data_IF_471306699601
#
_entry.id   IF_471306699601
#
_cell.length_a   1.000
_cell.length_b   1.000
_cell.length_c   1.000
_cell.angle_alpha   90.00
_cell.angle_beta   90.00
_cell.angle_gamma   90.00
#
_symmetry.space_group_name_H-M   'P 1'
#
loop_
_entity.id
_entity.type
_entity.pdbx_description
1 polymer ?
#
# COMPACT_ATOMS: atom_id res chain seq x y z
N UNK A 1 5.76 -5.64 -19.97
CA UNK A 1 6.81 -4.48 -19.84
C UNK A 1 6.97 -4.67 -18.05
N UNK A 2 8.05 -4.99 -17.57
CA UNK A 2 7.89 -4.85 -16.02
C UNK A 2 8.22 -3.42 -15.45
N UNK A 3 7.00 -2.80 -14.39
CA UNK A 3 7.38 -1.60 -13.77
C UNK A 3 8.88 -1.37 -13.00
N UNK A 4 9.27 -0.26 -12.88
CA UNK A 4 10.49 -0.05 -11.90
C UNK A 4 9.93 0.32 -10.35
N UNK A 5 8.64 1.01 -10.67
CA UNK A 5 8.44 1.16 -8.93
C UNK A 5 7.21 0.32 -8.89
N UNK A 6 7.03 -0.16 -7.61
CA UNK A 6 6.34 -0.73 -6.52
C UNK A 6 5.78 -0.07 -5.48
N UNK A 7 4.28 0.11 -5.41
CA UNK A 7 3.76 1.07 -4.33
C UNK A 7 3.14 -0.12 -3.75
N UNK A 8 3.07 -0.42 -2.48
CA UNK A 8 2.70 -1.89 -2.14
C UNK A 8 1.28 -1.62 -1.46
N UNK A 9 0.93 -0.68 -0.79
CA UNK A 9 -0.22 -0.53 -0.54
C UNK A 9 -1.22 1.12 -1.30
N UNK A 10 -1.47 0.95 -2.48
CA UNK A 10 -2.02 2.36 -3.27
C UNK A 10 -2.94 2.47 -2.63
N UNK A 11 -3.69 2.04 -1.53
CA UNK A 11 -5.20 2.82 -1.22
C UNK A 11 -5.90 3.75 -2.87
N UNK A 12 -6.93 4.97 -2.08
CA UNK A 12 -6.96 5.53 -3.35
C UNK A 12 -5.81 6.56 -4.32
N UNK A 13 -4.87 6.05 -4.31
CA UNK A 13 -3.58 7.10 -5.01
C UNK A 13 -3.38 8.03 -4.67
N UNK A 14 -3.55 8.55 -3.43
CA UNK A 14 -3.80 10.05 -2.78
C UNK A 14 -2.76 10.50 -3.09
N UNK A 15 -1.33 10.09 -3.20
CA UNK A 15 0.30 10.42 -2.85
C UNK A 15 0.51 10.98 -4.00
N UNK A 16 -0.39 10.46 -5.25
CA UNK A 16 0.19 10.94 -6.90
C UNK A 16 -0.86 12.11 -7.04
N UNK A 17 0.40 12.96 -8.31
CA UNK A 17 -0.44 13.76 -8.87
C UNK A 17 -1.50 13.17 -10.22
N UNK A 18 -0.65 12.21 -10.64
CA UNK A 18 -0.66 11.67 -11.93
C UNK A 18 -1.12 9.72 -11.43
N UNK A 19 -2.32 9.53 -11.09
CA UNK A 19 -3.07 8.26 -10.90
C UNK A 19 -2.73 6.97 -11.11
N UNK A 20 -2.28 7.45 -12.63
CA UNK A 20 -2.43 5.98 -13.85
C UNK A 20 -0.57 6.33 -14.30
N UNK A 21 -0.10 6.54 -13.46
CA UNK A 21 1.77 6.62 -14.05
C UNK A 21 2.13 5.86 -14.04
N UNK A 22 2.56 5.19 -15.29
CA UNK A 22 3.08 3.98 -16.06
C UNK A 22 4.18 3.25 -15.02
N UNK A 23 5.06 3.80 -14.74
CA UNK A 23 5.71 3.61 -14.28
C UNK A 23 5.72 3.34 -12.76
N UNK A 24 4.69 2.88 -12.32
CA UNK A 24 4.20 2.55 -11.03
C UNK A 24 3.25 1.22 -11.25
N UNK A 25 4.04 0.22 -10.68
CA UNK A 25 2.72 -0.68 -10.50
C UNK A 25 1.98 -0.41 -9.26
N UNK A 26 1.12 -0.26 -9.07
CA UNK A 26 -0.19 0.00 -7.65
C UNK A 26 -0.52 -1.76 -7.47
N UNK A 27 -0.28 -1.51 -5.95
CA UNK A 27 -0.77 -3.14 -5.23
C UNK A 27 -1.85 -2.48 -4.01
N UNK A 28 -2.27 -3.02 -3.99
CA UNK A 28 -3.04 -2.89 -2.47
C UNK A 28 -3.94 -4.85 -2.34
N UNK A 29 -4.04 -4.81 -0.86
CA UNK A 29 -4.73 -6.14 -1.06
C UNK A 29 -6.03 -6.19 -0.61
N UNK A 30 -7.04 -4.96 -0.98
CA UNK A 30 -8.61 -5.00 -0.99
C UNK A 30 -8.87 -4.02 -2.29
N UNK A 31 -9.83 -4.19 -2.76
CA UNK A 31 -10.49 -3.40 -4.13
C UNK A 31 -11.33 -3.03 -3.77
N UNK A 32 -12.07 -1.81 -3.74
CA UNK A 32 -13.21 -1.09 -2.95
C UNK A 32 -13.86 -0.25 -3.66
N UNK A 33 -15.25 0.27 -3.94
CA UNK A 33 -15.88 1.66 -4.14
C UNK A 33 -16.99 1.69 -3.12
N UNK A 34 -16.76 2.75 -2.93
CA UNK A 34 -17.83 3.00 -1.92
C UNK A 34 -17.99 4.92 -1.87
N UNK A 35 -18.81 5.36 -0.95
CA UNK A 35 -19.13 6.69 -1.12
C UNK A 35 -18.76 7.25 0.27
N UNK A 36 -17.19 7.98 0.18
CA UNK A 36 -17.39 8.29 2.17
C UNK A 36 -18.58 9.25 2.68
N UNK A 37 -18.53 9.73 4.28
CA UNK A 37 -19.60 10.46 4.45
C UNK A 37 -19.73 12.02 4.45
N UNK A 38 -18.66 12.19 3.69
CA UNK A 38 -18.82 13.32 2.55
C UNK A 38 -19.62 13.73 1.57
N UNK A 39 -19.97 12.50 1.08
CA UNK A 39 -20.62 12.17 -0.34
C UNK A 39 -19.92 11.93 -1.43
N UNK A 40 -18.83 12.11 -1.33
CA UNK A 40 -17.45 11.76 -2.27
C UNK A 40 -17.18 10.42 -2.74
N UNK A 41 -17.42 10.06 -3.41
CA UNK A 41 -16.80 8.44 -3.96
C UNK A 41 -15.76 8.29 -4.17
N UNK A 42 -15.37 6.94 -3.29
CA UNK A 42 -14.05 6.86 -3.04
C UNK A 42 -13.52 5.24 -3.55
N UNK A 43 -12.40 5.31 -4.46
CA UNK A 43 -12.13 3.97 -5.21
C UNK A 43 -10.62 3.77 -4.85
N UNK A 44 -10.93 2.31 -3.95
CA UNK A 44 -9.57 1.86 -4.01
C UNK A 44 -9.48 0.70 -5.62
N UNK A 45 -8.97 0.77 -6.27
CA UNK A 45 -8.42 -0.01 -7.40
C UNK A 45 -7.20 -0.32 -7.77
N UNK A 46 -6.31 -1.33 -7.51
CA UNK A 46 -5.34 -1.63 -7.64
C UNK A 46 -4.91 -2.33 -8.93
N UNK A 47 -3.58 -1.93 -9.36
CA UNK A 47 -3.60 -2.96 -10.77
C UNK A 47 -3.33 -4.59 -10.46
N UNK A 48 -2.85 -4.47 -9.55
CA UNK A 48 -2.74 -6.22 -9.11
C UNK A 48 -3.01 -6.02 -7.20
N UNK A 49 -3.93 -6.95 -6.94
CA UNK A 49 -4.13 -7.27 -5.52
C UNK A 49 -3.02 -8.12 -4.64
N UNK A 50 -2.54 -7.72 -3.81
CA UNK A 50 -1.64 -8.25 -3.48
C UNK A 50 -1.73 -8.05 -1.98
N UNK A 51 -0.82 -8.64 -1.31
CA UNK A 51 -0.96 -8.84 0.32
C UNK A 51 0.99 -8.33 0.75
N UNK A 52 0.74 -7.31 1.42
CA UNK A 52 2.04 -6.69 1.59
C UNK A 52 2.57 -7.46 2.78
N UNK A 53 2.71 -8.69 3.03
CA UNK A 53 3.32 -9.29 3.81
C UNK A 53 3.55 -11.01 2.58
N UNK A 54 2.99 -10.63 2.24
CA UNK A 54 3.33 -11.82 0.62
C UNK A 54 3.36 -11.56 -0.50
N UNK A 55 4.57 -10.85 -0.93
CA UNK A 55 4.11 -10.27 -2.05
C UNK A 55 4.33 -11.13 -3.12
N UNK A 56 3.64 -11.24 -4.36
CA UNK A 56 4.01 -11.93 -5.85
C UNK A 56 4.87 -12.02 -6.60
N UNK A 57 6.07 -11.55 -5.96
CA UNK A 57 7.13 -10.89 -7.03
C UNK A 57 8.61 -11.53 -6.81
N UNK A 58 9.16 -12.18 -7.75
CA UNK A 58 11.11 -12.11 -7.69
C UNK A 58 11.38 -11.63 -6.23
N UNK A 59 12.45 -11.79 -6.22
CA UNK A 59 13.76 -11.24 -5.44
C UNK A 59 14.31 -10.20 -6.43
N UNK A 60 14.38 -8.80 -6.00
CA UNK A 60 15.46 -7.73 -6.85
C UNK A 60 14.55 -8.00 -8.18
N UNK A 61 13.10 -6.97 -7.83
CA UNK A 61 12.39 -6.54 -8.97
C UNK A 61 12.30 -5.46 -9.23
N UNK A 62 12.46 -4.31 -8.17
CA UNK A 62 11.74 -2.75 -8.39
C UNK A 62 13.03 -1.99 -7.77
N UNK A 63 13.21 -0.98 -8.88
CA UNK A 63 14.15 0.01 -8.26
C UNK A 63 13.91 0.89 -7.35
N UNK A 64 12.39 1.00 -6.94
CA UNK A 64 12.20 2.03 -5.62
C UNK A 64 10.45 0.95 -5.38
N UNK A 65 10.30 0.91 -4.25
CA UNK A 65 9.12 0.28 -3.58
C UNK A 65 8.94 1.60 -2.43
N UNK A 66 7.04 1.85 -2.63
CA UNK A 66 6.64 2.77 -1.54
C UNK A 66 6.36 2.21 -0.98
N UNK A 67 6.27 2.38 0.33
CA UNK A 67 5.61 1.58 1.71
C UNK A 67 4.90 2.33 2.19
N UNK A 68 3.76 2.17 2.67
CA UNK A 68 2.93 3.35 3.24
C UNK A 68 1.66 2.62 3.85
N UNK A 69 1.61 2.00 4.78
CA UNK A 69 1.03 0.79 5.04
C UNK A 69 0.05 1.13 6.00
N UNK A 70 -1.35 0.47 6.09
CA UNK A 70 -2.26 1.15 7.36
C UNK A 70 -1.95 1.55 8.63
N UNK A 71 -2.16 2.61 9.44
CA UNK A 71 -1.77 2.65 10.85
C UNK A 71 -2.73 2.73 11.49
N UNK A 72 -3.99 2.79 11.03
CA UNK A 72 -4.99 2.85 11.79
C UNK A 72 -5.17 1.60 13.14
N UNK A 73 -5.42 1.77 14.17
CA UNK A 73 -5.72 0.31 15.16
C UNK A 73 -7.10 0.56 15.73
N UNK A 74 -7.85 1.81 16.05
CA UNK A 74 -8.89 1.78 16.99
C UNK A 74 -9.86 2.19 16.47
N UNK A 75 -10.63 1.73 15.26
CA UNK A 75 -11.20 2.69 14.08
C UNK A 75 -12.44 1.39 14.06
N UNK A 76 -13.94 1.85 13.99
CA UNK A 76 -14.58 1.10 13.21
C UNK A 76 -14.24 0.81 11.53
N UNK A 77 -14.65 -0.03 11.17
CA UNK A 77 -14.35 -0.71 10.00
C UNK A 77 -14.95 0.24 8.64
N UNK A 78 -16.22 0.92 9.00
CA UNK A 78 -16.83 1.67 7.89
C UNK A 78 -16.19 2.61 8.56
N UNK A 79 -15.45 3.43 9.27
CA UNK A 79 -15.47 4.66 9.43
C UNK A 79 -14.50 5.19 8.56
N UNK A 80 -14.50 6.71 8.30
CA UNK A 80 -13.92 7.59 7.17
C UNK A 80 -12.35 6.97 6.96
N UNK A 81 -11.71 7.29 7.90
CA UNK A 81 -10.14 6.67 7.84
C UNK A 81 -9.84 5.17 7.45
N UNK A 82 -10.16 4.34 7.99
CA UNK A 82 -10.38 2.85 7.61
C UNK A 82 -10.77 2.67 6.30
N UNK A 83 -11.60 3.36 6.15
CA UNK A 83 -12.05 3.05 4.21
C UNK A 83 -10.74 3.53 3.58
N UNK A 84 -10.68 5.01 3.33
CA UNK A 84 -9.34 5.23 3.24
C UNK A 84 -7.84 4.72 3.03
N UNK A 85 -7.29 5.07 4.11
CA UNK A 85 -6.32 4.16 4.48
C UNK A 85 -6.35 2.60 4.99
N UNK A 86 -7.29 1.92 5.19
CA UNK A 86 -7.24 0.83 5.65
C UNK A 86 -7.10 0.93 6.97
N UNK A 87 -6.82 -0.37 7.72
CA UNK A 87 -6.62 -1.02 9.13
C UNK A 87 -5.98 -1.71 9.54
N UNK A 88 -5.09 -1.74 10.37
CA UNK A 88 -3.92 -2.76 11.07
C UNK A 88 -4.80 -3.70 11.88
N UNK A 89 -4.87 -5.08 11.85
CA UNK A 89 -4.83 -5.45 13.35
C UNK A 89 -4.47 -5.75 14.24
N UNK A 90 -4.54 -6.50 15.40
CA UNK A 90 -3.60 -6.18 16.76
C UNK A 90 -2.19 -7.03 16.63
N UNK A 91 -2.13 -7.54 15.32
CA UNK A 91 -0.84 -8.30 15.19
C UNK A 91 -0.35 -7.33 14.36
N UNK A 92 0.06 -6.05 14.08
CA UNK A 92 0.28 -5.01 13.65
C UNK A 92 2.01 -5.05 13.45
N UNK A 93 1.97 -5.17 14.65
CA UNK A 93 4.02 -5.40 14.63
C UNK A 93 4.88 -6.70 14.04
N UNK A 94 4.01 -7.74 14.22
CA UNK A 94 4.41 -8.49 13.00
C UNK A 94 4.18 -8.49 11.20
N UNK A 95 2.98 -7.69 11.33
CA UNK A 95 2.23 -8.02 9.65
C UNK A 95 3.44 -6.56 9.43
N UNK A 96 3.33 -5.25 9.91
CA UNK A 96 4.01 -4.59 9.89
C UNK A 96 5.67 -5.19 9.01
N UNK A 97 6.45 -6.07 10.21
CA UNK A 97 7.76 -6.41 9.93
C UNK A 97 8.22 -7.56 8.81
N UNK A 98 7.00 -8.47 8.38
CA UNK A 98 6.88 -8.90 7.58
C UNK A 98 6.73 -7.98 6.31
N UNK A 99 5.83 -6.92 6.45
CA UNK A 99 5.62 -5.53 4.75
C UNK A 99 6.76 -5.37 4.79
N UNK A 100 7.79 -4.96 5.74
CA UNK A 100 8.93 -4.09 5.70
C UNK A 100 10.20 -5.42 4.76
N UNK A 101 10.26 -7.01 5.46
CA UNK A 101 11.22 -7.87 4.88
C UNK A 101 10.66 -8.03 3.56
N UNK A 102 9.69 -8.37 2.80
CA UNK A 102 9.00 -8.24 1.30
C UNK A 102 9.39 -7.10 0.75
N UNK A 103 9.21 -5.80 1.29
CA UNK A 103 9.63 -4.62 0.41
C UNK A 103 10.65 -4.86 0.56
N UNK A 104 11.92 -5.07 1.39
CA UNK A 104 13.44 -5.02 0.94
C UNK A 104 13.76 -6.40 0.08
N UNK A 105 13.05 -7.21 0.28
CA UNK A 105 13.35 -8.54 -0.57
C UNK A 105 12.72 -7.97 -1.75
N UNK A 106 12.09 -7.55 -2.52
CA UNK A 106 12.16 -7.31 -3.97
C UNK A 106 12.48 -6.40 -4.24
N UNK A 107 13.19 -5.62 -3.60
CA UNK A 107 14.07 -4.37 -4.10
C UNK A 107 15.27 -4.63 -4.36
N UNK A 108 16.37 -4.00 -5.83
CA UNK A 108 17.01 -4.24 -5.89
C UNK A 108 18.03 -3.71 -5.53
N UNK A 109 19.36 -4.30 -5.31
CA UNK A 109 20.48 -3.58 -4.27
C UNK A 109 20.85 -2.54 -5.29
N UNK A 110 21.31 -1.79 -4.34
CA UNK A 110 21.37 -0.17 -4.74
C UNK A 110 20.72 0.47 -5.00
N UNK A 111 18.96 0.17 -4.67
CA UNK A 111 18.07 1.04 -4.67
C UNK A 111 17.71 1.60 -3.91
N UNK A 112 16.17 2.17 -3.85
CA UNK A 112 15.68 3.02 -3.05
C UNK A 112 13.87 2.53 -1.96
N UNK A 113 14.04 2.75 -0.60
CA UNK A 113 13.11 2.61 0.00
C UNK A 113 12.78 3.07 0.50
N UNK A 114 11.54 4.09 0.32
CA UNK A 114 10.39 4.97 0.29
C UNK A 114 9.23 4.74 1.36
N UNK A 115 9.60 4.82 2.75
CA UNK A 115 8.60 4.67 3.92
C UNK A 115 7.97 6.18 4.04
N UNK A 116 6.69 5.76 3.49
CA UNK A 116 5.79 6.95 4.12
C UNK A 116 5.17 7.34 5.81
N UNK A 117 5.89 8.56 6.71
CA UNK A 117 5.27 8.71 7.69
C UNK A 117 4.34 7.65 8.77
N UNK A 118 5.28 6.47 8.92
CA UNK A 118 4.51 5.77 10.00
C UNK A 118 4.45 6.09 11.51
N UNK A 119 3.35 6.77 11.71
CA UNK A 119 2.76 7.18 12.61
C UNK A 119 1.80 6.30 13.59
N UNK A 120 2.14 5.57 14.37
CA UNK A 120 1.22 4.69 15.40
C UNK A 120 0.61 5.06 16.42
N UNK A 121 -0.68 5.63 16.13
CA UNK A 121 -1.37 6.69 17.32
C UNK A 121 -2.31 5.50 17.83
#
# INVERSE_FOLDING_TARGET
MSKAILDVCCGGRMFYKNKQDERVLFCDKRELETTLCDGRKFVVKPDMLADFRNLPFDDESFALVIFDPPHLLKVGDNAYMALKYGKLTPEWKAELGRGFDECWRVLKVAAHLYLSGLRLT
#
